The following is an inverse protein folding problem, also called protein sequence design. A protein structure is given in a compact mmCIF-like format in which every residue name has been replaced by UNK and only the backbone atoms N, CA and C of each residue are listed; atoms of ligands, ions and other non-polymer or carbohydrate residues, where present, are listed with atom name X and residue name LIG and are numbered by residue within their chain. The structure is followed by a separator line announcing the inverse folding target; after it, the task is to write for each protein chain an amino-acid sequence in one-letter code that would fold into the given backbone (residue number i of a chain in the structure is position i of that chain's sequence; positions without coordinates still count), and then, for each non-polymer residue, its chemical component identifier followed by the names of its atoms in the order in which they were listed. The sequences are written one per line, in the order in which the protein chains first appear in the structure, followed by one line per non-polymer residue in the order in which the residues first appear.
data_IF_241538180605
#
_entry.id   IF_241538180605
#
_cell.length_a   1.000
_cell.length_b   1.000
_cell.length_c   1.000
_cell.angle_alpha   90.00
_cell.angle_beta   90.00
_cell.angle_gamma   90.00
#
_symmetry.space_group_name_H-M   'P 1'
#
loop_
_entity.id
_entity.type
_entity.pdbx_description
1 polymer ?
#
# COMPACT_ATOMS: atom_id res chain seq x y z
N UNK A 1 -22.49 14.03 1.86
CA UNK A 1 -21.24 14.98 1.58
C UNK A 1 -20.84 16.19 3.07
N UNK A 2 -22.20 15.86 3.85
CA UNK A 2 -21.69 16.84 5.40
C UNK A 2 -21.24 16.20 6.18
N UNK A 3 -21.07 14.92 6.53
CA UNK A 3 -20.40 14.06 7.80
C UNK A 3 -18.51 14.47 7.19
N UNK A 4 -18.39 14.02 6.17
CA UNK A 4 -16.85 14.39 6.11
C UNK A 4 -16.24 15.77 6.14
N UNK A 5 -17.14 17.12 5.53
CA UNK A 5 -16.94 18.02 6.00
C UNK A 5 -16.96 18.61 7.23
N UNK A 6 -17.69 18.00 7.90
CA UNK A 6 -17.87 18.65 9.73
C UNK A 6 -16.52 17.73 10.36
N UNK A 7 -16.32 16.41 9.78
CA UNK A 7 -15.25 15.82 10.17
C UNK A 7 -13.67 16.90 10.23
N UNK A 8 -14.02 16.84 8.90
CA UNK A 8 -12.20 18.07 8.45
C UNK A 8 -12.46 19.14 9.53
N UNK A 9 -13.30 19.46 9.52
CA UNK A 9 -13.27 21.10 10.61
C UNK A 9 -13.48 20.56 11.75
N UNK A 10 -13.90 19.42 12.32
CA UNK A 10 -13.71 19.10 13.66
C UNK A 10 -11.82 19.08 14.12
N UNK A 11 -11.68 18.37 12.93
CA UNK A 11 -10.21 18.10 13.56
C UNK A 11 -8.87 18.89 13.06
N UNK A 12 -8.83 19.74 11.73
CA UNK A 12 -8.46 20.83 11.55
C UNK A 12 -8.23 22.05 12.44
N UNK A 13 -9.37 22.31 13.47
CA UNK A 13 -8.91 23.11 14.52
C UNK A 13 -8.22 22.38 15.98
N UNK A 14 -8.00 21.42 16.18
CA UNK A 14 -7.57 20.77 17.63
C UNK A 14 -6.24 20.07 17.45
N UNK A 15 -6.23 19.47 15.77
CA UNK A 15 -4.86 18.41 15.61
C UNK A 15 -5.43 17.16 16.41
N UNK A 16 -5.96 16.97 16.56
CA UNK A 16 -6.95 15.74 17.26
C UNK A 16 -6.34 14.81 15.79
N UNK A 17 -5.46 14.60 15.63
CA UNK A 17 -5.80 13.64 13.96
C UNK A 17 -6.11 12.36 14.81
N UNK A 18 -5.25 11.69 15.83
CA UNK A 18 -6.20 10.57 16.41
C UNK A 18 -7.73 10.37 16.83
N UNK A 19 -8.26 11.42 17.47
CA UNK A 19 -10.29 11.48 17.49
C UNK A 19 -10.57 11.18 16.01
N UNK A 20 -9.83 12.03 15.06
CA UNK A 20 -10.60 12.29 13.65
C UNK A 20 -10.26 10.54 13.05
N UNK A 21 -9.02 9.95 13.01
CA UNK A 21 -8.95 8.65 12.69
C UNK A 21 -9.80 7.32 13.29
N UNK A 22 -10.40 7.81 14.37
CA UNK A 22 -11.38 6.73 15.43
C UNK A 22 -12.46 7.14 15.08
N UNK A 23 -13.21 8.39 14.51
CA UNK A 23 -14.31 8.90 14.36
C UNK A 23 -14.35 8.01 12.67
N UNK A 24 -13.72 8.22 11.83
CA UNK A 24 -13.73 8.02 10.70
C UNK A 24 -13.70 6.20 10.44
N UNK A 25 -12.89 5.84 11.39
CA UNK A 25 -13.12 4.09 11.96
C UNK A 25 -14.63 3.62 11.82
N UNK A 26 -15.28 4.91 13.04
CA UNK A 26 -16.70 4.13 13.27
C UNK A 26 -17.41 4.63 12.10
N UNK A 27 -17.00 5.89 11.50
CA UNK A 27 -17.96 6.08 10.41
C UNK A 27 -18.05 5.16 9.26
N UNK A 28 -16.76 4.48 8.21
CA UNK A 28 -16.42 3.29 7.82
C UNK A 28 -17.12 2.28 8.02
N UNK A 29 -17.43 1.90 9.38
CA UNK A 29 -18.07 0.84 9.71
C UNK A 29 -19.51 0.82 9.32
N UNK A 30 -20.14 1.66 9.04
CA UNK A 30 -21.14 1.90 8.85
C UNK A 30 -21.42 2.24 7.09
N UNK A 31 -20.19 2.69 6.59
CA UNK A 31 -20.99 3.21 5.43
C UNK A 31 -19.30 3.51 4.76
N UNK A 32 -19.14 2.50 3.60
CA UNK A 32 -17.86 2.38 3.06
C UNK A 32 -18.06 3.55 1.74
N UNK A 33 -16.90 4.48 1.63
CA UNK A 33 -17.02 5.33 0.81
C UNK A 33 -15.60 5.81 0.03
N UNK A 34 -15.15 5.84 -0.52
CA UNK A 34 -13.83 6.10 -1.69
C UNK A 34 -13.41 7.19 -0.64
N UNK A 35 -14.51 8.37 -0.30
CA UNK A 35 -13.57 9.35 0.19
C UNK A 35 -13.74 9.10 1.81
N UNK A 36 -13.87 8.54 2.38
CA UNK A 36 -13.62 8.00 3.88
C UNK A 36 -12.56 7.58 4.41
N UNK A 37 -12.70 6.81 3.08
CA UNK A 37 -11.04 5.87 3.17
C UNK A 37 -9.48 6.73 2.55
N UNK A 38 -9.70 7.68 1.73
CA UNK A 38 -8.82 9.06 1.55
C UNK A 38 -8.63 9.87 2.66
N UNK A 39 -9.55 10.26 3.15
CA UNK A 39 -9.51 10.93 4.66
C UNK A 39 -9.05 10.85 5.55
N UNK A 40 -8.65 9.11 5.85
CA UNK A 40 -8.58 8.46 6.88
C UNK A 40 -6.74 8.09 6.30
N UNK A 41 -6.32 8.11 5.48
CA UNK A 41 -5.14 8.22 4.63
C UNK A 41 -4.54 9.38 4.99
N UNK A 42 -5.43 10.88 4.52
CA UNK A 42 -4.79 11.79 5.01
C UNK A 42 -4.47 11.80 6.49
N UNK A 43 -5.05 11.72 7.23
CA UNK A 43 -4.73 10.97 8.97
C UNK A 43 -3.77 10.63 9.09
N UNK A 44 -3.89 9.49 8.79
CA UNK A 44 -2.55 8.99 8.65
C UNK A 44 -1.07 9.18 8.50
N UNK A 45 -0.85 9.84 7.30
CA UNK A 45 0.16 10.57 7.09
C UNK A 45 0.65 11.36 8.08
N UNK A 46 -0.57 12.28 8.54
CA UNK A 46 -0.21 13.55 9.35
C UNK A 46 -0.03 13.17 10.81
N UNK A 47 -0.11 11.79 11.21
CA UNK A 47 0.34 11.09 12.43
C UNK A 47 1.68 10.24 11.86
N UNK A 48 2.45 10.23 11.17
CA UNK A 48 3.89 9.74 10.22
C UNK A 48 2.91 7.90 10.59
N UNK A 49 1.63 7.70 10.24
CA UNK A 49 1.63 6.36 9.92
C UNK A 49 1.36 5.98 8.52
N UNK A 50 2.68 5.63 7.89
CA UNK A 50 2.53 6.09 6.53
C UNK A 50 2.15 4.68 5.57
N UNK A 51 2.44 3.41 6.44
CA UNK A 51 2.24 2.05 6.01
C UNK A 51 0.80 2.13 5.94
N UNK A 52 -0.01 2.57 7.44
CA UNK A 52 -1.56 2.31 7.53
C UNK A 52 -2.15 3.08 6.18
N UNK A 53 -1.59 4.77 6.18
CA UNK A 53 -1.72 5.37 5.10
C UNK A 53 -1.96 4.65 3.72
N UNK A 54 -1.52 3.77 3.28
CA UNK A 54 -0.98 3.56 1.89
C UNK A 54 -2.30 2.14 1.94
N UNK A 55 -2.32 1.43 2.65
CA UNK A 55 -3.76 0.27 3.02
C UNK A 55 -5.03 1.43 2.60
N UNK A 56 -4.99 2.65 3.21
CA UNK A 56 -6.20 2.87 2.87
C UNK A 56 -6.31 3.68 1.42
N UNK A 57 -5.27 4.59 1.19
CA UNK A 57 -5.21 5.22 -0.15
C UNK A 57 -5.55 3.74 -1.27
N UNK A 58 -4.97 2.67 -1.31
CA UNK A 58 -5.41 1.64 -1.75
C UNK A 58 -6.67 1.02 -2.09
N UNK A 59 -7.54 0.78 -0.79
CA UNK A 59 -8.93 0.40 -1.03
C UNK A 59 -9.69 1.82 -1.74
N UNK A 60 -9.40 3.09 -1.51
CA UNK A 60 -9.71 4.43 -1.92
C UNK A 60 -10.04 4.30 -3.35
N UNK A 61 -8.63 3.84 -3.70
CA UNK A 61 -8.73 3.87 -5.21
C UNK A 61 -9.27 2.17 -6.15
N UNK A 62 -9.36 1.19 -5.32
CA UNK A 62 -10.17 0.08 -5.43
C UNK A 62 -11.56 0.86 -5.75
N UNK A 63 -12.36 1.57 -4.92
CA UNK A 63 -13.21 1.97 -4.90
C UNK A 63 -13.90 3.03 -6.24
N UNK A 64 -12.73 3.72 -5.98
CA UNK A 64 -12.74 4.85 -7.38
C UNK A 64 -11.32 5.26 -7.76
N UNK A 65 -10.90 4.22 -8.78
CA UNK A 65 -9.57 4.44 -9.62
C UNK A 65 -9.27 6.17 -10.03
N UNK A 66 -10.50 6.79 -10.22
CA UNK A 66 -10.35 8.34 -10.69
C UNK A 66 -10.25 9.13 -9.27
N UNK A 67 -9.95 8.82 -8.23
CA UNK A 67 -9.77 9.98 -7.17
C UNK A 67 -8.27 10.51 -7.02
N UNK A 68 -8.17 10.93 -7.97
CA UNK A 68 -6.65 11.95 -7.97
C UNK A 68 -5.96 12.40 -7.01
N UNK A 69 -7.00 12.65 -5.68
CA UNK A 69 -6.08 12.79 -4.40
C UNK A 69 -5.93 11.37 -3.87
N UNK A 70 -6.61 10.79 -4.01
CA UNK A 70 -5.77 9.11 -3.08
C UNK A 70 -4.67 8.54 -3.87
N UNK A 71 -4.84 8.62 -5.15
CA UNK A 71 -3.85 8.50 -5.82
C UNK A 71 -1.95 10.09 -6.27
N UNK A 72 -2.42 10.85 -5.52
CA UNK A 72 -1.34 12.22 -5.15
C UNK A 72 -0.93 11.55 -3.40
N UNK A 73 -1.47 11.13 -2.59
CA UNK A 73 -1.39 10.64 -1.04
C UNK A 73 -0.17 9.13 -1.73
N UNK A 74 -0.84 8.57 -2.26
CA UNK A 74 0.23 7.33 -1.82
C UNK A 74 1.33 7.75 -3.19
N UNK A 75 1.51 7.76 -4.15
CA UNK A 75 2.78 8.71 -4.83
C UNK A 75 3.48 9.56 -4.15
N UNK A 76 3.06 9.78 -3.17
CA UNK A 76 4.08 11.16 -2.38
C UNK A 76 4.73 10.04 -1.56
N UNK A 77 3.84 8.80 -0.51
CA UNK A 77 4.79 8.17 0.18
C UNK A 77 5.63 7.22 -0.32
N UNK A 78 5.47 6.53 -1.65
CA UNK A 78 6.08 5.68 -2.30
C UNK A 78 7.89 6.38 -2.20
N UNK A 79 7.56 7.81 -2.83
CA UNK A 79 8.80 8.92 -3.46
C UNK A 79 9.25 8.92 -1.68
N UNK A 80 8.78 8.78 -0.60
CA UNK A 80 9.64 9.14 0.28
C UNK A 80 10.31 7.47 1.28
N UNK A 81 9.76 6.27 0.89
CA UNK A 81 10.01 5.32 1.00
C UNK A 81 11.06 4.81 0.32
N UNK A 82 11.32 5.62 -0.78
CA UNK A 82 12.11 5.12 -2.05
C UNK A 82 12.97 6.67 -2.42
N UNK A 83 14.20 6.89 -1.68
CA UNK A 83 15.19 7.95 -1.75
C UNK A 83 16.02 7.08 -2.84
N UNK A 84 15.63 7.37 -4.32
CA UNK A 84 16.29 7.79 -5.78
C UNK A 84 17.32 6.67 -6.00
N UNK A 85 16.90 5.18 -6.38
CA UNK A 85 17.66 4.75 -6.45
C UNK A 85 17.39 4.59 -7.83
N UNK A 86 17.23 5.46 -9.19
CA UNK A 86 17.31 4.70 -10.30
C UNK A 86 18.04 6.03 -11.41
N UNK A 87 18.69 6.71 -10.64
CA UNK A 87 19.97 7.46 -11.90
C UNK A 87 20.79 6.23 -12.45
N UNK A 88 20.34 5.37 -13.31
CA UNK A 88 20.87 4.28 -13.89
C UNK A 88 20.87 5.32 -15.35
N UNK A 89 21.94 6.22 -15.35
CA UNK A 89 22.24 6.92 -16.45
C UNK A 89 23.50 5.59 -17.42
N UNK A 90 22.10 4.87 -18.22
CA UNK A 90 22.69 3.73 -19.38
C UNK A 90 23.66 5.16 -20.22
N UNK A 91 24.48 5.16 -20.27
CA UNK A 91 26.33 5.90 -20.92
C UNK A 91 26.38 4.33 -21.63
N UNK A 92 25.22 4.20 -22.43
CA UNK A 92 25.70 3.30 -23.59
C UNK A 92 27.01 2.74 -24.22
N UNK A 93 28.01 3.04 -23.95
CA UNK A 93 29.43 2.99 -24.44
C UNK A 93 29.56 1.38 -24.43
N UNK A 94 29.48 0.53 -25.25
CA UNK A 94 30.58 -0.25 -26.36
C UNK A 94 30.57 -1.57 -25.16
N UNK A 95 30.38 -2.26 -25.46
CA UNK A 95 30.86 -3.75 -25.66
C UNK A 95 30.20 -4.58 -26.38
N UNK A 96 30.86 -5.40 -27.48
CA UNK A 96 30.57 -6.35 -28.13
C UNK A 96 30.90 -7.64 -27.51
N UNK A 97 29.82 -8.93 -28.03
CA UNK A 97 29.87 -10.16 -27.03
C UNK A 97 29.34 -11.05 -27.32
N UNK A 98 29.99 -12.09 -28.56
CA UNK A 98 29.26 -13.06 -29.62
C UNK A 98 28.72 -14.21 -28.82
N UNK A 99 27.99 -14.98 -29.02
CA UNK A 99 27.61 -16.42 -28.95
C UNK A 99 27.79 -17.05 -27.64
N UNK A 100 26.87 -17.65 -27.23
CA UNK A 100 27.06 -19.19 -26.84
C UNK A 100 25.72 -19.73 -26.70
N UNK A 101 24.77 -20.99 -27.97
CA UNK A 101 23.91 -21.27 -27.99
C UNK A 101 24.43 -22.57 -26.67
N UNK A 102 24.05 -23.06 -25.53
CA UNK A 102 24.01 -24.07 -24.80
C UNK A 102 22.52 -24.60 -24.52
N UNK A 103 22.53 -25.75 -25.35
CA UNK A 103 21.75 -27.30 -24.86
C UNK A 103 22.14 -27.87 -23.56
N UNK A 104 20.74 -27.63 -22.40
CA UNK A 104 21.41 -28.51 -21.10
C UNK A 104 19.67 -29.18 -20.94
N UNK A 105 19.76 -30.01 -22.11
CA UNK A 105 18.75 -31.36 -21.79
C UNK A 105 18.94 -32.33 -19.94
N UNK A 106 17.55 -32.00 -19.04
CA UNK A 106 17.86 -33.20 -17.98
C UNK A 106 18.47 -32.94 -16.96
N UNK A 107 17.34 -32.37 -15.90
CA UNK A 107 17.35 -33.43 -14.86
C UNK A 107 16.24 -32.77 -14.12
N UNK A 108 14.92 -33.90 -13.96
CA UNK A 108 14.37 -34.43 -12.85
C UNK A 108 15.48 -34.64 -11.51
N UNK A 109 14.35 -33.63 -11.14
CA UNK A 109 14.52 -33.00 -9.33
C UNK A 109 12.98 -33.11 -8.47
N UNK A 110 12.88 -34.26 -7.97
CA UNK A 110 12.13 -34.29 -7.12
C UNK A 110 11.62 -33.45 -6.32
N UNK A 111 10.39 -32.77 -6.34
CA UNK A 111 9.72 -32.63 -5.11
C UNK A 111 9.44 -32.86 -4.17
N UNK A 112 10.56 -32.33 -2.67
CA UNK A 112 10.64 -32.26 -1.33
C UNK A 112 10.85 -30.36 -1.19
N UNK A 113 10.30 -29.88 -0.08
CA UNK A 113 9.31 -30.14 1.31
C UNK A 113 8.39 -29.00 1.44
N UNK A 114 7.51 -30.05 2.18
CA UNK A 114 6.37 -28.72 2.86
C UNK A 114 6.50 -30.02 3.68
N UNK A 115 6.96 -30.04 4.71
CA UNK A 115 6.85 -30.43 6.37
C UNK A 115 5.82 -29.17 6.93
N UNK A 116 4.81 -29.37 7.18
CA UNK A 116 3.59 -28.59 7.91
C UNK A 116 3.05 -29.41 8.91
N UNK A 117 3.87 -30.32 9.65
CA UNK A 117 3.54 -30.52 10.96
C UNK A 117 3.03 -29.02 11.61
N UNK A 118 1.78 -28.88 12.25
CA UNK A 118 1.43 -29.50 13.26
C UNK A 118 -0.36 -29.39 13.46
N UNK A 119 -1.23 -29.86 14.16
CA UNK A 119 -1.97 -29.70 15.31
C UNK A 119 -2.98 -29.38 14.78
N UNK A 120 -4.14 -30.39 14.92
CA UNK A 120 -5.61 -29.88 15.94
C UNK A 120 -6.35 -31.27 16.34
N UNK A 121 -6.93 -31.32 17.41
CA UNK A 121 -6.66 -31.56 18.78
C UNK A 121 -8.03 -32.50 18.44
N UNK A 122 -7.90 -33.92 19.27
CA UNK A 122 -9.03 -34.83 20.14
C UNK A 122 -10.28 -34.19 20.18
N UNK A 123 -10.69 -34.94 19.87
CA UNK A 123 -11.81 -35.47 20.65
C UNK A 123 -13.07 -35.40 20.40
N UNK A 124 -14.07 -36.09 20.16
CA UNK A 124 -15.33 -36.84 20.24
C UNK A 124 -16.04 -37.80 20.19
#
# INVERSE_FOLDING_TARGET
MGMANNIYKTLGREQKYEEGIALLRNTLANQSDCMLHRMLGDFLVAVNEYQEAMDQYSIALSLDPNDQKSLEGMQKMEKEESPTDATVEIDGDDMEGSGEEGDLEGSDSEAAQWADQEQWFGMQ
#
